data_IF_612860678205
#
_entry.id   IF_612860678205
#
_cell.length_a   1.000
_cell.length_b   1.000
_cell.length_c   1.000
_cell.angle_alpha   90.00
_cell.angle_beta   90.00
_cell.angle_gamma   90.00
#
_symmetry.space_group_name_H-M   'P 1'
#
loop_
_entity.id
_entity.type
_entity.pdbx_description
1 polymer ?
#
# COMPACT_ATOMS: atom_id res chain seq x y z
N UNK A 1 11.99 13.72 7.10
CA UNK A 1 11.09 13.46 7.76
C UNK A 1 10.36 11.82 7.28
N UNK A 2 9.78 11.58 6.54
CA UNK A 2 9.50 10.45 5.25
C UNK A 2 11.07 9.30 4.88
N UNK A 3 11.60 9.92 5.20
CA UNK A 3 13.25 8.89 4.39
C UNK A 3 13.30 8.68 5.72
N UNK A 4 13.66 9.06 7.19
CA UNK A 4 13.45 9.24 8.68
C UNK A 4 12.74 7.75 8.79
N UNK A 5 11.26 7.70 8.66
CA UNK A 5 10.61 7.09 8.90
C UNK A 5 10.62 5.82 8.29
N UNK A 6 11.10 5.67 6.70
CA UNK A 6 11.01 4.33 6.20
C UNK A 6 12.47 3.44 6.14
N UNK A 7 13.53 4.50 7.12
CA UNK A 7 14.83 3.71 8.16
C UNK A 7 14.01 2.97 9.06
N UNK A 8 13.24 3.92 9.57
CA UNK A 8 12.72 3.44 11.23
C UNK A 8 12.34 2.16 10.67
N UNK A 9 11.22 2.06 9.73
CA UNK A 9 10.45 1.03 9.63
C UNK A 9 11.27 -0.01 8.85
N UNK A 10 11.80 0.11 8.35
CA UNK A 10 13.19 -0.99 8.03
C UNK A 10 14.07 -1.86 9.08
N UNK A 11 14.02 -1.02 10.48
CA UNK A 11 14.56 -1.60 11.50
C UNK A 11 13.46 -2.23 12.48
N UNK A 12 12.42 -2.47 12.13
CA UNK A 12 11.04 -2.40 12.84
C UNK A 12 10.84 -2.06 14.19
N UNK A 13 11.22 -0.84 13.93
CA UNK A 13 10.87 0.87 15.09
C UNK A 13 9.95 0.96 14.62
N UNK A 14 8.52 0.34 14.90
CA UNK A 14 7.37 0.57 14.29
C UNK A 14 6.60 1.97 14.75
N UNK A 15 6.95 2.40 15.94
CA UNK A 15 6.41 3.74 16.68
C UNK A 15 6.87 4.34 16.24
N UNK A 16 8.26 5.02 16.14
CA UNK A 16 9.23 5.91 15.77
C UNK A 16 9.09 6.43 14.48
N UNK A 17 8.56 5.05 13.20
CA UNK A 17 8.22 5.24 12.07
C UNK A 17 6.94 5.69 12.74
N UNK A 18 6.51 5.21 12.86
CA UNK A 18 4.46 6.28 13.00
C UNK A 18 4.74 7.25 13.38
N UNK A 19 5.22 7.93 14.27
CA UNK A 19 5.36 9.25 14.75
C UNK A 19 6.46 10.50 13.58
N UNK A 20 7.09 9.43 12.96
CA UNK A 20 7.82 10.29 12.05
C UNK A 20 6.51 10.87 10.66
N UNK A 21 5.76 9.58 10.31
CA UNK A 21 4.52 9.98 9.33
C UNK A 21 3.48 10.34 9.64
N UNK A 22 3.08 10.76 10.79
CA UNK A 22 2.12 11.80 11.23
C UNK A 22 2.64 12.52 11.66
N UNK A 23 3.58 13.60 11.98
CA UNK A 23 4.27 14.50 11.88
C UNK A 23 4.24 14.87 10.25
N UNK A 24 5.01 14.52 9.45
CA UNK A 24 4.72 14.55 7.86
C UNK A 24 3.28 15.14 7.54
N UNK A 25 2.14 14.36 8.03
CA UNK A 25 1.15 14.13 7.60
C UNK A 25 0.52 15.93 7.83
N UNK A 26 0.90 15.74 9.43
CA UNK A 26 0.16 17.14 9.59
C UNK A 26 1.18 18.33 9.09
N UNK A 27 2.49 18.55 8.89
CA UNK A 27 3.24 19.30 7.98
C UNK A 27 2.93 19.49 6.32
N UNK A 28 2.45 18.30 6.13
CA UNK A 28 1.62 18.61 4.02
C UNK A 28 0.25 18.79 4.45
N UNK A 29 -0.46 18.34 4.98
CA UNK A 29 -1.90 18.99 5.70
C UNK A 29 -1.93 20.12 5.42
N UNK A 30 -0.55 21.22 6.40
CA UNK A 30 -0.87 22.49 5.86
C UNK A 30 -0.55 23.46 5.08
N UNK A 31 0.17 22.78 4.03
CA UNK A 31 0.45 22.84 2.41
C UNK A 31 -0.20 22.32 1.48
N UNK A 32 -0.95 21.74 1.29
CA UNK A 32 -1.49 20.36 0.63
C UNK A 32 -3.22 20.28 0.65
N UNK A 33 -4.02 20.05 0.05
CA UNK A 33 -5.46 19.65 -0.33
C UNK A 33 -5.37 18.22 -0.06
N UNK A 34 -6.22 17.33 1.18
CA UNK A 34 -6.44 16.05 1.43
C UNK A 34 -6.42 15.22 0.25
N UNK A 35 -6.78 15.64 -0.77
CA UNK A 35 -6.47 14.41 -1.68
C UNK A 35 -4.91 14.67 -2.49
N UNK A 36 -3.71 15.26 -1.96
CA UNK A 36 -2.73 15.84 -2.95
C UNK A 36 -1.87 14.30 -2.40
N UNK A 37 -1.37 14.10 -3.42
CA UNK A 37 -0.06 12.44 -3.95
C UNK A 37 0.74 12.65 -2.67
N UNK A 38 1.04 13.67 -2.15
CA UNK A 38 2.34 13.75 -1.22
C UNK A 38 1.72 12.81 0.04
N UNK A 39 0.49 13.11 0.35
CA UNK A 39 -0.29 12.76 1.69
C UNK A 39 -0.88 11.32 0.97
N UNK A 40 -1.17 10.90 -0.05
CA UNK A 40 -1.52 9.64 -0.45
C UNK A 40 -0.20 8.54 0.12
N UNK A 41 0.67 9.47 -0.72
CA UNK A 41 2.19 8.33 0.20
C UNK A 41 2.35 8.10 1.28
N UNK A 42 1.88 9.19 2.22
CA UNK A 42 2.23 8.76 3.47
C UNK A 42 1.02 8.43 4.11
N UNK A 43 -0.36 8.25 3.34
CA UNK A 43 -1.13 7.20 3.84
C UNK A 43 -0.85 5.36 3.74
N UNK A 44 -0.02 5.55 2.63
CA UNK A 44 0.20 4.07 2.49
C UNK A 44 1.00 3.60 3.45
N UNK A 45 2.48 4.79 3.62
CA UNK A 45 3.43 4.25 4.78
C UNK A 45 2.73 3.74 6.11
N UNK A 46 1.80 4.66 6.45
CA UNK A 46 0.72 4.25 7.48
C UNK A 46 0.00 3.15 7.48
N UNK A 47 -0.73 2.58 6.18
CA UNK A 47 -0.98 1.23 6.23
C UNK A 47 0.10 0.30 6.41
N UNK A 48 1.31 0.48 5.82
CA UNK A 48 1.84 -0.41 5.63
C UNK A 48 2.46 -1.10 7.29
N UNK A 49 2.70 0.48 7.99
CA UNK A 49 3.44 -0.41 9.59
C UNK A 49 1.78 -0.44 10.32
N UNK A 50 1.21 -0.51 10.10
CA UNK A 50 -0.02 -1.27 10.73
C UNK A 50 -0.52 -2.44 10.41
N UNK A 51 -0.17 -3.16 9.10
CA UNK A 51 -0.12 -4.50 8.62
C UNK A 51 0.76 -5.32 9.19
N UNK A 52 2.00 -4.31 9.46
CA UNK A 52 3.31 -5.07 9.94
C UNK A 52 2.64 -5.04 11.71
N UNK A 53 2.26 -4.53 11.89
CA UNK A 53 1.37 -4.42 13.76
C UNK A 53 -0.01 -5.45 13.64
N UNK A 54 -0.23 -6.30 12.46
CA UNK A 54 -1.20 -6.79 12.38
C UNK A 54 -2.56 -6.04 13.29
N UNK A 55 -2.44 -5.04 12.59
CA UNK A 55 -3.66 -3.91 12.89
C UNK A 55 -4.75 -3.88 11.32
N UNK A 56 -5.25 -5.01 10.95
CA UNK A 56 -5.86 -4.95 9.82
C UNK A 56 -7.23 -4.16 9.55
N UNK A 57 -7.63 -3.78 10.44
CA UNK A 57 -8.86 -2.57 10.12
C UNK A 57 -7.86 -1.11 9.81
N UNK A 58 -7.19 -0.55 10.68
CA UNK A 58 -6.05 0.88 10.65
C UNK A 58 -5.82 0.72 9.23
N UNK A 59 -4.76 -0.38 9.44
CA UNK A 59 -4.19 -0.15 7.72
C UNK A 59 -5.21 -0.56 6.48
N UNK A 60 -6.27 -0.88 6.11
CA UNK A 60 -7.00 -1.04 5.51
C UNK A 60 -7.86 0.72 5.48
N UNK A 61 -7.87 1.23 6.52
CA UNK A 61 -8.29 2.73 6.61
C UNK A 61 -7.69 3.91 6.23
N UNK A 62 -6.62 3.11 6.40
CA UNK A 62 -5.34 4.00 5.48
C UNK A 62 -4.86 3.89 4.03
N UNK A 63 -4.62 2.39 3.63
CA UNK A 63 -5.00 2.33 1.93
C UNK A 63 -6.12 3.00 1.23
N UNK A 64 -7.40 2.79 1.93
CA UNK A 64 -8.58 3.41 1.56
C UNK A 64 -8.36 4.81 1.12
N UNK A 65 -8.20 5.62 2.70
CA UNK A 65 -7.03 7.18 2.33
C UNK A 65 -6.47 7.47 0.99
N UNK A 66 -5.57 6.86 0.83
CA UNK A 66 -4.72 7.03 0.04
C UNK A 66 -5.19 6.55 -1.50
N UNK A 67 -6.18 5.58 -1.67
CA UNK A 67 -6.62 5.02 -2.56
C UNK A 67 -7.83 6.57 -2.87
N UNK A 68 -8.33 6.77 -2.44
CA UNK A 68 -9.03 8.65 -2.35
C UNK A 68 -8.09 9.29 -3.24
N UNK A 69 -7.22 9.54 -2.71
CA UNK A 69 -5.78 10.77 -2.85
C UNK A 69 -5.68 10.49 -4.36
N UNK A 70 -5.50 9.19 -4.83
CA UNK A 70 -5.13 8.66 -6.20
C UNK A 70 -6.20 9.06 -7.26
N UNK A 71 -7.60 8.64 -6.76
CA UNK A 71 -8.69 8.78 -7.98
C UNK A 71 -8.67 9.92 -8.87
N UNK A 72 -8.24 10.76 -8.22
CA UNK A 72 -8.32 12.16 -9.51
C UNK A 72 -7.33 12.33 -11.03
N UNK A 73 -5.83 11.40 -9.91
CA UNK A 73 -4.83 11.23 -11.46
C UNK A 73 -4.45 10.06 -12.14
N UNK A 74 -5.06 9.82 -13.37
CA UNK A 74 -5.10 8.32 -13.84
C UNK A 74 -3.54 8.17 -14.21
N UNK A 75 -2.44 9.16 -14.19
CA UNK A 75 -0.97 9.05 -13.92
C UNK A 75 -0.42 8.57 -13.11
N UNK A 76 -1.09 8.22 -11.58
CA UNK A 76 -0.53 7.70 -10.77
C UNK A 76 -0.98 6.14 -10.13
N UNK A 77 -1.44 5.66 -11.28
CA UNK A 77 -1.88 4.49 -11.35
C UNK A 77 -0.93 3.00 -10.86
N UNK A 78 0.80 3.70 -11.04
CA UNK A 78 1.30 2.82 -10.12
C UNK A 78 0.99 2.56 -8.35
N UNK A 79 0.86 3.98 -8.09
CA UNK A 79 0.50 3.38 -6.62
C UNK A 79 -0.33 3.24 -6.18
N UNK A 80 -1.50 2.80 -6.87
CA UNK A 80 -2.76 2.14 -6.81
C UNK A 80 -2.37 0.46 -6.50
N UNK A 81 -2.06 0.19 -7.59
CA UNK A 81 -1.36 -1.46 -7.68
C UNK A 81 -0.46 -1.64 -6.54
N UNK A 82 0.70 -1.05 -6.02
CA UNK A 82 1.10 -1.43 -4.49
C UNK A 82 0.31 -0.99 -3.68
N UNK A 83 -1.03 -0.40 -3.44
CA UNK A 83 -1.68 -0.03 -2.69
C UNK A 83 -2.64 -1.56 -2.61
N UNK A 84 -3.19 -2.13 -4.09
CA UNK A 84 -4.06 -3.28 -3.99
C UNK A 84 -3.19 -4.41 -3.40
N UNK A 85 -1.47 -4.67 -4.11
CA UNK A 85 -0.94 -5.39 -3.74
C UNK A 85 -0.91 -5.42 -1.86
N UNK A 86 -0.36 -4.57 -1.53
CA UNK A 86 -0.85 -4.47 0.39
C UNK A 86 -2.07 -5.25 0.57
N UNK A 87 -3.13 -4.93 0.41
CA UNK A 87 -4.40 -5.05 0.75
C UNK A 87 -4.58 -6.72 0.40
N UNK A 88 -3.71 -7.18 -1.02
CA UNK A 88 -4.07 -8.53 -1.06
C UNK A 88 -2.88 -9.06 0.16
N UNK A 89 -2.01 -9.05 0.40
CA UNK A 89 -1.46 -9.30 1.46
C UNK A 89 -1.88 -9.36 2.73
N UNK A 90 -3.02 -8.47 3.16
CA UNK A 90 -3.41 -8.22 4.12
C UNK A 90 -4.31 -9.22 4.43
N UNK A 91 -5.39 -9.42 3.04
CA UNK A 91 -6.62 -10.78 3.23
C UNK A 91 -5.56 -11.68 3.04
N UNK A 92 -4.60 -12.10 2.54
CA UNK A 92 -3.63 -13.33 2.71
C UNK A 92 -3.45 -13.91 4.03
N UNK A 93 -3.24 -12.62 4.68
CA UNK A 93 -2.63 -13.09 6.23
C UNK A 93 -3.84 -13.60 7.25
N UNK A 94 -5.18 -12.93 6.56
CA UNK A 94 -6.72 -13.44 7.17
C UNK A 94 -7.03 -14.39 6.78
N UNK A 95 -6.17 -15.73 6.25
CA UNK A 95 -6.78 -16.37 5.33
C UNK A 95 -7.90 -16.29 4.10
N UNK A 96 -8.51 -14.59 3.88
CA UNK A 96 -9.34 -14.76 2.95
C UNK A 96 -9.05 -14.56 1.67
N UNK A 97 -9.32 -15.46 0.72
CA UNK A 97 -8.28 -16.38 -0.22
C UNK A 97 -9.09 -15.28 -1.44
N UNK A 98 -10.48 -15.62 -1.63
CA UNK A 98 -10.95 -14.78 -2.85
C UNK A 98 -10.70 -13.24 -2.70
N UNK A 99 -10.75 -12.24 -1.20
CA UNK A 99 -10.70 -11.02 -1.27
C UNK A 99 -9.07 -10.67 -1.75
N UNK A 100 -8.30 -11.83 -1.36
CA UNK A 100 -6.59 -11.40 -1.33
C UNK A 100 -6.59 -11.49 -3.14
N UNK A 101 -6.81 -12.57 -3.67
CA UNK A 101 -7.15 -13.12 -5.06
C UNK A 101 -7.37 -11.83 -6.27
N UNK A 102 -8.68 -11.15 -5.66
CA UNK A 102 -9.61 -10.15 -6.61
C UNK A 102 -8.15 -8.76 -6.22
N UNK A 103 -8.03 -8.62 -5.33
CA UNK A 103 -6.53 -7.34 -5.07
C UNK A 103 -5.55 -8.09 -5.61
N UNK A 104 -5.01 -8.90 -5.64
CA UNK A 104 -3.51 -9.31 -6.67
C UNK A 104 -4.05 -9.03 -7.78
N UNK A 105 -5.41 -10.09 -8.81
CA UNK A 105 -5.89 -9.41 -9.76
C UNK A 105 -6.09 -8.25 -10.13
N UNK A 106 -6.36 -7.10 -9.26
CA UNK A 106 -6.59 -5.72 -9.61
C UNK A 106 -5.14 -5.13 -9.85
N UNK A 107 -3.90 -5.23 -8.49
CA UNK A 107 -3.01 -4.97 -8.84
C UNK A 107 -1.97 -5.44 -10.28
N UNK A 108 -2.44 -6.71 -10.58
CA UNK A 108 -1.63 -7.11 -11.88
C UNK A 108 -1.92 -6.56 -12.82
N UNK A 109 -3.41 -6.34 -13.37
CA UNK A 109 -4.05 -5.76 -14.58
C UNK A 109 -3.03 -4.54 -14.50
N UNK A 110 -2.91 -3.11 -13.26
CA UNK A 110 -2.17 -1.93 -13.45
C UNK A 110 -1.13 -1.91 -13.89
N UNK A 111 -0.09 -2.89 -12.63
CA UNK A 111 1.33 -2.86 -13.57
C UNK A 111 1.74 -3.79 -15.03
N UNK A 112 0.81 -4.81 -15.23
CA UNK A 112 0.61 -5.42 -16.72
C UNK A 112 0.55 -3.60 -17.74
N UNK A 113 -0.21 -2.90 -17.41
CA UNK A 113 -0.61 -2.00 -18.72
C UNK A 113 1.09 -0.61 -18.52
N UNK A 114 1.24 -0.69 -16.96
CA UNK A 114 2.38 0.14 -16.61
C UNK A 114 3.98 -0.78 -17.39
N UNK A 115 3.84 -0.56 -19.00
CA UNK A 115 4.54 -1.17 -19.59
C UNK A 115 6.01 -1.48 -20.10
N UNK A 116 6.53 -0.45 -18.97
CA UNK A 116 8.57 0.13 -19.39
C UNK A 116 9.05 -0.50 -17.86
N UNK A 117 8.61 -1.50 -16.84
CA UNK A 117 9.08 -1.21 -15.81
C UNK A 117 9.38 -3.05 -15.62
N UNK A 118 10.45 -3.70 -15.64
CA UNK A 118 10.02 -4.95 -15.08
C UNK A 118 10.41 -5.08 -14.13
N UNK A 119 9.27 -5.38 -13.41
CA UNK A 119 8.78 -4.56 -11.73
C UNK A 119 9.03 -6.59 -10.84
N UNK A 120 9.69 -6.60 -9.71
CA UNK A 120 9.50 -7.69 -9.04
C UNK A 120 8.37 -7.85 -7.97
N UNK A 121 7.45 -6.69 -8.46
CA UNK A 121 6.34 -6.97 -7.53
C UNK A 121 5.32 -7.81 -9.01
N UNK A 122 5.70 -7.76 -10.20
CA UNK A 122 4.97 -8.32 -11.29
C UNK A 122 4.76 -9.96 -10.68
N UNK A 123 6.12 -10.49 -10.83
CA UNK A 123 6.80 -11.65 -10.57
C UNK A 123 6.13 -12.00 -8.80
N UNK A 124 6.40 -11.52 -8.05
CA UNK A 124 5.63 -11.40 -6.77
C UNK A 124 4.03 -12.10 -6.91
N UNK A 125 3.44 -11.25 -7.22
CA UNK A 125 1.85 -11.37 -7.28
C UNK A 125 1.77 -12.56 -8.16
N UNK A 126 2.55 -12.72 -9.58
CA UNK A 126 1.80 -13.87 -10.27
C UNK A 126 2.20 -14.91 -8.97
N UNK A 127 3.04 -15.27 -8.48
CA UNK A 127 3.53 -16.40 -7.48
C UNK A 127 2.69 -15.98 -6.85
N UNK A 128 2.19 -15.41 -5.72
CA UNK A 128 1.03 -15.29 -5.01
C UNK A 128 -0.49 -15.43 -5.23
N UNK A 129 -0.68 -15.37 -6.56
CA UNK A 129 -2.22 -15.70 -7.35
C UNK A 129 -2.18 -17.43 -7.92
N UNK A 130 -0.93 -17.63 -8.23
CA UNK A 130 -0.63 -19.08 -8.35
C UNK A 130 -0.95 -19.93 -6.71
N UNK A 131 0.02 -19.62 -6.11
CA UNK A 131 -0.32 -20.39 -4.77
C UNK A 131 -1.49 -20.13 -4.26
N UNK A 132 -2.42 -19.28 -4.23
CA UNK A 132 -3.78 -19.02 -3.68
C UNK A 132 -4.50 -20.14 -4.65
N UNK A 133 -4.59 -19.85 -5.76
CA UNK A 133 -5.40 -20.94 -6.73
C UNK A 133 -5.26 -22.43 -6.29
N UNK A 134 -3.79 -22.70 -5.88
CA UNK A 134 -3.17 -24.29 -5.59
C UNK A 134 -4.26 -24.48 -4.39
N UNK A 135 -4.61 -23.82 -3.06
CA UNK A 135 -4.69 -24.29 -1.83
C UNK A 135 -6.23 -23.86 -2.17
N UNK A 136 -7.07 -23.82 -3.06
CA UNK A 136 -8.46 -24.00 -3.25
C UNK A 136 -8.84 -25.65 -3.99
#
# INVERSE_FOLDING_TARGET
LNNMAIIYAKHEQFNEAFDCFQQSLIIRKKYFPDNHPDIAIIYINLGVIWSSLHQFDDAMKYFHLALKSFSLNHHLNFYRAIIYQNMGDLFLKESQFDQSLKYYQDAFDIFQQIRSIDHPNLSYIQQQIQLIKQQK
#
